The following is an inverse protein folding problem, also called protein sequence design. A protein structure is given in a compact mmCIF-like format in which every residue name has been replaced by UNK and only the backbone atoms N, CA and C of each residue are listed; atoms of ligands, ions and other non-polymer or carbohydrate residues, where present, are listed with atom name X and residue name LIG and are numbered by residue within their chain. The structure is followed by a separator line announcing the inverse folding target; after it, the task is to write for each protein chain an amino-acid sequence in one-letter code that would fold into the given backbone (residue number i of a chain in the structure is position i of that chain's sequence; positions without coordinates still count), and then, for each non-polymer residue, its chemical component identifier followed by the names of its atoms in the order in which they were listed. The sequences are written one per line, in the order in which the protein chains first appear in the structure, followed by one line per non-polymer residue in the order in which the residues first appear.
data_IF_104183262873
#
_entry.id   IF_104183262873
#
_cell.length_a   1.000
_cell.length_b   1.000
_cell.length_c   1.000
_cell.angle_alpha   90.00
_cell.angle_beta   90.00
_cell.angle_gamma   90.00
#
_symmetry.space_group_name_H-M   'P 1'
#
loop_
_entity.id
_entity.type
_entity.pdbx_description
1 polymer ?
#
# COMPACT_ATOMS: atom_id res chain seq x y z
N UNK A 1 -6.26 -23.03 -16.96
CA UNK A 1 -5.16 -22.31 -15.76
C UNK A 1 -5.82 -21.99 -14.55
N UNK A 2 -6.12 -22.23 -13.14
CA UNK A 2 -6.66 -21.58 -12.62
C UNK A 2 -6.35 -19.83 -12.16
N UNK A 3 -7.49 -18.87 -12.04
CA UNK A 3 -7.28 -18.09 -11.69
C UNK A 3 -7.54 -17.79 -10.48
N UNK A 4 -7.46 -16.31 -9.92
CA UNK A 4 -7.58 -16.00 -8.73
C UNK A 4 -9.72 -15.82 -8.40
N UNK A 5 -9.54 -16.06 -6.95
CA UNK A 5 -11.08 -15.65 -7.03
C UNK A 5 -11.41 -13.82 -7.38
N UNK A 6 -12.83 -13.86 -7.94
CA UNK A 6 -13.14 -12.39 -8.37
C UNK A 6 -12.93 -11.09 -7.24
N UNK A 7 -13.29 -11.62 -5.99
CA UNK A 7 -12.90 -10.57 -4.88
C UNK A 7 -11.36 -10.15 -4.72
N UNK A 8 -10.23 -11.24 -4.64
CA UNK A 8 -9.23 -11.30 -4.67
C UNK A 8 -8.29 -10.53 -5.44
N UNK A 9 -8.94 -10.33 -6.83
CA UNK A 9 -8.56 -9.77 -7.97
C UNK A 9 -9.26 -7.93 -7.66
N UNK A 10 -10.53 -8.15 -7.36
CA UNK A 10 -10.89 -6.54 -7.29
C UNK A 10 -10.03 -5.34 -6.22
N UNK A 11 -9.56 -6.33 -4.72
CA UNK A 11 -9.05 -6.22 -3.87
C UNK A 11 -7.81 -5.74 -4.34
N UNK A 12 -7.05 -6.49 -4.76
CA UNK A 12 -5.52 -6.14 -5.20
C UNK A 12 -5.75 -4.68 -5.90
N UNK A 13 -6.35 -4.68 -6.99
CA UNK A 13 -6.45 -3.22 -8.32
C UNK A 13 -7.12 -2.28 -7.50
N UNK A 14 -8.22 -2.34 -6.04
CA UNK A 14 -8.31 -1.55 -5.75
C UNK A 14 -7.16 -0.96 -4.65
N UNK A 15 -6.44 -1.75 -4.44
CA UNK A 15 -5.21 -1.31 -3.81
C UNK A 15 -4.39 -0.79 -4.76
N UNK A 16 -3.68 -1.07 -5.24
CA UNK A 16 -3.13 -0.38 -7.04
C UNK A 16 -3.66 1.21 -6.89
N UNK A 17 -4.70 0.92 -6.76
CA UNK A 17 -5.47 2.46 -7.85
C UNK A 17 -5.28 3.01 -5.93
N UNK A 18 -5.31 2.88 -4.69
CA UNK A 18 -5.09 3.31 -3.87
C UNK A 18 -3.96 3.94 -3.53
N UNK A 19 -2.99 3.26 -3.34
CA UNK A 19 -1.55 3.51 -3.39
C UNK A 19 -1.17 4.16 -4.62
N UNK A 20 -1.71 4.75 -5.83
CA UNK A 20 -1.09 5.54 -6.65
C UNK A 20 -1.95 6.70 -6.57
N UNK A 21 -3.34 6.84 -6.26
CA UNK A 21 -4.07 8.00 -5.68
C UNK A 21 -3.08 8.74 -4.09
N UNK A 22 -2.88 7.76 -3.40
CA UNK A 22 -2.04 8.40 -2.27
C UNK A 22 -0.50 8.79 -2.50
N UNK A 23 0.30 8.43 -3.50
CA UNK A 23 1.59 8.86 -3.80
C UNK A 23 1.34 10.03 -4.79
N UNK A 24 0.78 10.12 -5.63
CA UNK A 24 0.18 10.88 -6.77
C UNK A 24 -0.10 11.96 -5.55
N UNK A 25 -1.25 11.86 -5.13
CA UNK A 25 -1.60 13.07 -4.02
C UNK A 25 -0.45 13.40 -3.07
N UNK A 26 0.41 12.93 -2.68
CA UNK A 26 1.84 13.77 -1.61
C UNK A 26 2.96 14.01 -2.39
N UNK A 27 3.01 13.82 -3.81
CA UNK A 27 4.51 14.20 -4.60
C UNK A 27 3.44 15.58 -5.33
N UNK A 28 2.16 15.34 -5.74
CA UNK A 28 1.84 16.93 -5.91
C UNK A 28 1.52 17.65 -4.95
N UNK A 29 1.56 17.49 -3.79
CA UNK A 29 1.58 18.35 -2.53
C UNK A 29 2.66 19.17 -2.73
N UNK A 30 3.96 18.21 -2.94
CA UNK A 30 5.49 19.00 -2.55
C UNK A 30 5.49 20.08 -3.64
N UNK A 31 4.89 20.27 -5.18
CA UNK A 31 4.86 21.50 -5.72
C UNK A 31 4.45 22.06 -5.90
N UNK A 32 3.01 22.21 -4.56
CA UNK A 32 1.90 23.97 -4.15
C UNK A 32 2.33 24.38 -3.64
N UNK A 33 2.52 25.40 -3.15
CA UNK A 33 3.09 26.24 -2.73
C UNK A 33 2.02 26.01 -1.15
N UNK A 34 2.66 26.70 0.05
CA UNK A 34 2.14 26.17 1.30
C UNK A 34 0.99 27.71 1.27
N UNK A 35 0.05 27.68 2.26
CA UNK A 35 -1.07 28.44 2.37
C UNK A 35 -2.03 27.98 1.06
N UNK A 36 -2.32 27.18 -0.33
CA UNK A 36 -2.69 27.23 -1.05
C UNK A 36 -4.06 25.99 -0.28
N UNK A 37 -5.70 26.17 -0.69
CA UNK A 37 -6.52 25.22 -0.43
C UNK A 37 -6.16 23.61 -0.35
N UNK A 38 -5.78 23.67 -2.41
CA UNK A 38 -5.08 22.62 -2.92
C UNK A 38 -4.05 21.82 -2.03
N UNK A 39 -3.20 22.60 -1.07
CA UNK A 39 -2.27 21.65 -0.51
C UNK A 39 -2.48 20.98 0.21
N UNK A 40 -4.06 21.36 0.86
CA UNK A 40 -4.75 20.72 2.24
C UNK A 40 -5.42 19.70 1.84
N UNK A 41 -6.54 20.03 0.80
CA UNK A 41 -6.96 18.44 0.10
C UNK A 41 -6.17 17.61 -0.50
N UNK A 42 -5.08 18.04 -1.01
CA UNK A 42 -3.91 16.97 -1.27
C UNK A 42 -3.63 15.97 0.44
N UNK A 43 -2.95 16.73 0.79
CA UNK A 43 -2.71 15.66 2.40
C UNK A 43 -4.08 15.16 2.66
N UNK A 44 -5.41 15.91 2.97
CA UNK A 44 -6.10 14.75 3.08
C UNK A 44 -6.63 13.65 2.05
N UNK A 45 -6.32 14.21 0.97
CA UNK A 45 -6.99 12.43 0.06
C UNK A 45 -5.63 11.61 -0.27
N UNK A 46 -4.05 12.06 0.46
CA UNK A 46 -3.13 11.18 0.74
C UNK A 46 -3.52 10.33 2.22
N UNK A 47 -3.88 10.99 2.82
CA UNK A 47 -4.28 10.67 4.46
C UNK A 47 -5.24 9.84 3.93
N UNK A 48 -6.50 10.13 3.64
CA UNK A 48 -7.95 9.12 3.60
C UNK A 48 -7.32 8.03 2.93
N UNK A 49 -6.43 8.07 1.66
CA UNK A 49 -6.50 6.84 0.64
C UNK A 49 -4.74 5.97 1.19
N UNK A 50 -4.15 6.54 2.43
CA UNK A 50 -3.83 5.47 3.04
C UNK A 50 -4.82 4.78 4.67
N UNK A 51 -5.32 5.64 4.98
CA UNK A 51 -6.42 4.74 6.10
C UNK A 51 -7.53 3.89 5.30
N UNK A 52 -7.68 3.85 3.69
CA UNK A 52 -8.44 3.13 2.89
C UNK A 52 -7.56 1.57 2.63
N UNK A 53 -6.14 1.99 2.46
CA UNK A 53 -5.38 0.80 2.11
C UNK A 53 -5.15 -0.16 3.73
N UNK A 54 -5.15 0.68 4.67
CA UNK A 54 -5.00 -0.37 6.26
C UNK A 54 -6.25 -0.86 6.20
N UNK A 55 -7.21 -0.46 5.87
CA UNK A 55 -8.94 -1.49 5.94
C UNK A 55 -8.99 -2.34 4.79
N UNK A 56 -8.60 -1.95 3.53
CA UNK A 56 -8.91 -2.85 2.31
C UNK A 56 -7.13 -3.92 2.61
N UNK A 57 -6.55 -3.55 2.98
CA UNK A 57 -5.40 -4.46 3.26
C UNK A 57 -5.97 -6.00 3.88
N UNK A 58 -6.96 -5.54 5.31
CA UNK A 58 -7.35 -6.84 6.12
C UNK A 58 -8.71 -7.22 5.23
N UNK A 59 -9.26 -6.75 4.77
CA UNK A 59 -10.37 -7.82 3.40
C UNK A 59 -9.03 -8.38 2.69
N UNK A 60 -8.18 -7.95 2.19
CA UNK A 60 -7.69 -8.68 1.31
C UNK A 60 -7.43 -9.68 1.98
N UNK A 61 -6.39 -9.97 3.15
CA UNK A 61 -6.34 -10.84 3.90
C UNK A 61 -6.92 -11.86 4.14
N UNK A 62 -7.90 -11.32 4.15
CA UNK A 62 -9.37 -12.18 4.89
C UNK A 62 -9.48 -13.24 3.68
N UNK A 63 -9.45 -12.47 2.51
CA UNK A 63 -10.30 -12.70 1.49
C UNK A 63 -9.10 -13.66 0.71
N UNK A 64 -7.82 -13.99 1.24
CA UNK A 64 -6.36 -14.71 0.40
C UNK A 64 -6.63 -15.99 1.38
N UNK A 65 -6.66 -15.78 2.70
CA UNK A 65 -6.87 -16.75 3.64
C UNK A 65 -8.40 -17.64 3.04
N UNK A 66 -9.93 -16.95 2.89
CA UNK A 66 -10.96 -17.72 2.51
C UNK A 66 -10.91 -18.60 1.10
N UNK A 67 -10.26 -17.76 0.07
CA UNK A 67 -10.15 -18.38 -1.13
C UNK A 67 -9.42 -18.88 -1.30
N UNK A 68 -8.06 -19.07 -1.03
CA UNK A 68 -6.34 -19.29 -1.06
C UNK A 68 -5.84 -18.66 -2.10
N UNK A 69 -4.91 -19.16 -2.80
CA UNK A 69 -4.27 -18.85 -3.98
C UNK A 69 -3.86 -19.69 -5.06
N UNK A 70 -3.91 -19.57 -6.47
CA UNK A 70 -3.72 -20.73 -7.23
C UNK A 70 -2.89 -21.30 -7.10
N UNK A 71 -3.22 -22.26 -7.65
CA UNK A 71 -0.99 -23.25 -7.47
C UNK A 71 -0.36 -22.93 -8.02
N UNK A 72 1.36 -22.87 -7.13
CA UNK A 72 2.18 -22.06 -7.85
C UNK A 72 2.48 -23.09 -9.15
N UNK A 73 2.87 -22.06 -9.99
CA UNK A 73 3.73 -22.25 -11.38
C UNK A 73 4.93 -22.96 -11.49
N UNK A 74 5.09 -23.73 -11.93
CA UNK A 74 6.63 -24.20 -12.50
C UNK A 74 7.74 -23.37 -12.66
N UNK A 75 9.34 -23.54 -11.83
CA UNK A 75 9.57 -22.79 -12.48
C UNK A 75 10.78 -23.05 -10.93
N UNK A 76 12.32 -22.51 -11.59
CA UNK A 76 13.26 -22.61 -10.22
C UNK A 76 12.92 -21.93 -9.16
N UNK A 77 13.21 -22.43 -7.69
CA UNK A 77 12.85 -22.51 -6.26
C UNK A 77 13.08 -20.45 -5.97
N UNK A 78 14.61 -20.06 -6.70
CA UNK A 78 14.35 -18.77 -6.52
C UNK A 78 13.45 -17.96 -6.93
N UNK A 79 13.02 -18.16 -7.97
CA UNK A 79 11.68 -17.05 -8.50
C UNK A 79 10.89 -17.37 -7.61
N UNK A 80 10.18 -18.69 -6.50
CA UNK A 80 8.84 -18.67 -5.81
C UNK A 80 9.44 -18.06 -4.89
N UNK A 81 10.80 -17.99 -4.25
CA UNK A 81 11.15 -17.75 -3.25
C UNK A 81 11.18 -15.84 -3.08
N UNK A 82 11.82 -15.12 -4.68
CA UNK A 82 12.19 -13.82 -4.78
C UNK A 82 10.03 -13.39 -4.33
N UNK A 83 9.60 -14.00 -5.39
CA UNK A 83 8.05 -13.68 -5.29
C UNK A 83 7.42 -13.54 -3.65
N UNK A 84 7.60 -14.65 -3.19
CA UNK A 84 7.42 -14.91 -1.69
C UNK A 84 7.70 -13.48 -0.62
N UNK A 85 8.67 -13.50 -1.11
CA UNK A 85 9.49 -12.10 -0.32
C UNK A 85 9.01 -10.90 -0.44
N UNK A 86 8.62 -10.73 -1.96
CA UNK A 86 8.21 -9.14 -2.70
C UNK A 86 6.98 -9.35 -1.97
N UNK A 87 6.23 -10.06 -1.55
CA UNK A 87 4.65 -10.35 -1.35
C UNK A 87 4.65 -10.20 -0.04
N UNK A 88 5.54 -10.73 0.57
CA UNK A 88 5.53 -10.19 2.05
C UNK A 88 6.09 -8.87 2.51
N UNK A 89 6.50 -8.24 1.75
CA UNK A 89 7.26 -7.08 2.28
C UNK A 89 6.23 -6.07 1.62
N UNK A 90 5.35 -6.11 0.67
CA UNK A 90 4.02 -5.15 0.49
C UNK A 90 3.10 -5.66 1.74
N UNK A 91 2.96 -6.48 1.69
CA UNK A 91 1.95 -6.87 2.99
C UNK A 91 2.52 -6.18 4.27
N UNK A 92 3.55 -6.08 4.55
CA UNK A 92 4.56 -5.50 5.79
C UNK A 92 3.85 -4.11 5.30
N UNK A 93 4.22 -3.45 4.24
CA UNK A 93 4.29 -1.96 3.98
C UNK A 93 3.13 -1.22 4.13
N UNK A 94 2.20 -2.24 3.49
CA UNK A 94 0.48 -1.86 3.17
C UNK A 94 -0.24 -1.69 4.90
N UNK A 95 0.62 -2.18 6.19
CA UNK A 95 -0.20 -2.31 6.77
C UNK A 95 0.82 -0.88 7.59
N UNK A 96 2.05 -0.85 7.84
CA UNK A 96 3.09 -0.31 8.91
C UNK A 96 3.12 1.26 8.10
N UNK A 97 2.77 1.42 6.40
CA UNK A 97 2.92 2.87 6.06
C UNK A 97 1.68 3.39 6.32
N UNK A 98 0.54 3.41 5.97
CA UNK A 98 -0.67 3.94 6.95
C UNK A 98 -0.55 4.01 8.55
N UNK A 99 -0.43 3.20 9.72
CA UNK A 99 -0.09 3.03 10.89
C UNK A 99 1.15 4.03 11.63
N UNK A 100 2.05 4.13 10.74
CA UNK A 100 3.20 5.03 11.18
C UNK A 100 2.58 6.49 10.72
N UNK A 101 1.98 6.43 9.68
CA UNK A 101 1.22 7.72 9.05
C UNK A 101 -0.03 8.61 10.52
N UNK A 102 -0.55 7.47 10.73
CA UNK A 102 -1.73 7.76 11.46
C UNK A 102 -0.94 8.35 13.28
N UNK A 103 0.58 7.10 13.67
CA UNK A 103 0.84 7.63 14.95
C UNK A 103 1.66 8.97 14.49
N UNK A 104 2.57 9.35 13.75
CA UNK A 104 3.01 10.29 13.61
C UNK A 104 2.39 11.43 13.36
N UNK A 105 1.32 11.82 13.10
CA UNK A 105 0.58 12.96 13.21
C UNK A 105 0.06 13.00 14.50
N UNK A 106 -0.38 11.79 15.06
CA UNK A 106 -1.01 12.05 16.61
C UNK A 106 0.28 12.56 17.99
N UNK A 107 1.64 11.89 17.45
CA UNK A 107 2.85 12.20 18.04
C UNK A 107 2.78 13.74 17.88
N UNK A 108 2.27 14.69 16.78
CA UNK A 108 2.47 15.84 16.87
C UNK A 108 1.25 16.65 17.13
N UNK A 109 0.30 16.05 18.02
CA UNK A 109 -0.27 16.73 18.82
C UNK A 109 -1.91 16.51 18.16
N UNK A 110 -2.06 16.54 16.80
CA UNK A 110 -2.89 16.20 15.84
C UNK A 110 -4.04 15.15 15.75
N UNK A 111 -5.09 15.35 15.43
CA UNK A 111 -6.08 14.24 15.29
C UNK A 111 -6.04 14.39 13.86
N UNK A 112 -6.76 12.66 13.60
CA UNK A 112 -6.35 12.03 11.89
C UNK A 112 -7.86 11.94 12.40
N UNK A 113 -8.73 12.70 11.68
CA UNK A 113 -9.64 12.26 10.73
C UNK A 113 -10.03 11.30 9.45
N UNK A 114 -11.11 10.04 9.88
CA UNK A 114 -11.78 9.39 9.04
C UNK A 114 -13.20 9.82 8.68
N UNK A 115 -13.69 9.95 7.33
CA UNK A 115 -14.82 10.65 7.32
C UNK A 115 -15.45 11.54 8.14
N UNK A 116 -14.73 12.44 8.85
CA UNK A 116 -15.86 13.48 9.64
C UNK A 116 -15.66 13.05 11.00
N UNK A 117 -15.10 11.82 11.60
CA UNK A 117 -14.89 11.21 12.94
C UNK A 117 -13.62 11.28 13.15
N UNK A 118 -12.79 11.65 14.32
CA UNK A 118 -11.65 11.90 14.84
C UNK A 118 -11.33 10.26 15.15
N UNK A 119 -10.08 9.29 14.80
CA UNK A 119 -9.57 8.38 15.05
C UNK A 119 -9.47 8.54 16.86
N UNK A 120 -9.65 7.34 17.15
CA UNK A 120 -9.25 7.25 18.82
C UNK A 120 -7.90 7.57 18.40
N UNK A 121 -7.33 8.48 19.82
CA UNK A 121 -5.52 9.34 19.88
C UNK A 121 -5.27 7.23 20.50
N UNK A 122 -4.15 7.23 20.10
CA UNK A 122 -3.14 5.94 20.80
C UNK A 122 -1.80 6.44 21.25
N UNK A 123 -1.27 7.49 21.07
CA UNK A 123 -0.32 8.53 21.23
C UNK A 123 -0.64 9.74 21.70
N UNK A 124 0.06 10.03 22.82
CA UNK A 124 -0.04 11.33 22.95
C UNK A 124 1.07 12.53 22.42
N UNK A 125 1.48 13.45 22.55
CA UNK A 125 2.07 14.88 22.04
C UNK A 125 3.83 14.03 22.03
N UNK A 126 4.31 13.71 21.82
CA UNK A 126 6.03 13.77 21.22
C UNK A 126 6.48 13.94 20.48
N UNK A 127 7.28 14.85 20.53
CA UNK A 127 7.66 15.52 18.76
C UNK A 127 9.06 14.52 18.83
N UNK A 128 9.96 14.02 19.59
CA UNK A 128 10.96 13.71 19.29
C UNK A 128 9.84 12.04 18.59
N UNK A 129 9.26 11.43 19.03
CA UNK A 129 9.03 10.24 18.43
C UNK A 129 8.08 10.83 17.13
N UNK A 130 7.37 11.67 17.08
CA UNK A 130 7.11 12.32 15.67
C UNK A 130 8.13 12.49 14.44
N UNK A 131 9.15 13.31 14.82
CA UNK A 131 10.11 13.21 13.96
C UNK A 131 10.43 11.56 13.54
N UNK A 132 10.97 10.73 14.78
CA UNK A 132 11.45 9.28 14.08
C UNK A 132 10.22 8.46 12.94
N UNK A 133 9.17 8.55 13.76
CA UNK A 133 7.95 7.99 12.93
C UNK A 133 7.55 9.14 11.72
N UNK A 134 7.80 10.17 11.53
CA UNK A 134 8.07 11.03 10.30
C UNK A 134 9.10 10.34 9.12
N UNK A 135 10.42 10.39 9.38
CA UNK A 135 11.28 9.21 9.03
C UNK A 135 10.88 8.01 8.67
N UNK A 136 10.22 7.08 9.30
CA UNK A 136 10.19 5.92 9.17
C UNK A 136 9.33 5.85 8.02
N UNK A 137 8.46 6.76 8.01
CA UNK A 137 7.34 7.32 7.10
C UNK A 137 7.77 7.36 5.75
N UNK A 138 8.85 8.27 5.91
CA UNK A 138 8.96 8.69 4.68
C UNK A 138 10.08 7.44 3.72
N UNK A 139 10.88 6.80 4.51
CA UNK A 139 11.53 6.10 4.59
C UNK A 139 10.71 4.47 3.82
N UNK A 140 9.62 3.89 4.47
CA UNK A 140 8.05 3.28 3.58
C UNK A 140 7.68 3.78 2.23
N UNK A 141 7.16 5.15 2.83
CA UNK A 141 6.79 5.41 0.87
C UNK A 141 7.88 5.01 0.00
N UNK A 142 9.18 5.82 0.12
CA UNK A 142 10.37 5.24 -0.45
C UNK A 142 10.40 3.90 -1.33
N UNK A 143 10.23 3.49 -0.14
CA UNK A 143 10.43 1.26 -0.10
C UNK A 143 8.95 1.00 -1.47
N UNK A 144 7.90 1.89 -0.96
CA UNK A 144 7.14 0.99 -1.97
C UNK A 144 6.83 1.16 -3.60
N UNK A 145 7.85 2.51 -3.79
CA UNK A 145 8.29 2.76 -5.27
C UNK A 145 9.06 1.69 -5.59
N UNK A 146 10.03 1.43 -4.82
CA UNK A 146 10.76 0.42 -5.66
C UNK A 146 10.25 -1.35 -5.50
N UNK A 147 9.07 -1.84 -3.83
CA UNK A 147 8.72 -2.61 -4.01
C UNK A 147 7.71 -2.96 -5.04
N UNK A 148 7.02 -2.02 -5.33
CA UNK A 148 5.60 -1.90 -6.35
C UNK A 148 6.60 -1.90 -7.96
N UNK A 149 7.36 -1.50 -8.22
CA UNK A 149 8.99 -1.61 -9.43
C UNK A 149 9.05 -3.33 -9.51
N UNK A 150 9.58 -3.68 -8.47
CA UNK A 150 10.04 -5.12 -8.57
C UNK A 150 8.87 -5.82 -8.61
N UNK A 151 7.69 -5.65 -8.19
CA UNK A 151 6.65 -6.59 -8.32
C UNK A 151 6.06 -6.41 -10.03
N UNK A 152 5.58 -5.35 -10.38
CA UNK A 152 5.70 -5.06 -11.83
C UNK A 152 6.19 -5.58 -12.85
N UNK A 153 7.92 -5.72 -12.58
CA UNK A 153 8.58 -5.71 -13.50
C UNK A 153 8.95 -7.79 -13.37
N UNK A 154 8.48 -8.10 -12.28
CA UNK A 154 8.37 -9.69 -12.24
C UNK A 154 7.44 -10.15 -13.41
N UNK A 155 6.31 -9.04 -12.62
CA UNK A 155 4.90 -9.77 -13.54
C UNK A 155 5.26 -9.47 -15.16
N UNK A 156 5.42 -8.47 -15.89
CA UNK A 156 5.96 -8.12 -16.77
C UNK A 156 6.68 -9.26 -17.70
N UNK A 157 8.15 -9.77 -17.13
CA UNK A 157 9.05 -10.67 -17.29
C UNK A 157 8.67 -11.92 -17.16
N UNK A 158 7.32 -12.35 -16.12
CA UNK A 158 6.32 -13.73 -16.44
C UNK A 158 5.42 -13.41 -17.85
N UNK A 159 5.00 -12.23 -17.96
CA UNK A 159 4.05 -11.74 -18.98
C UNK A 159 5.03 -12.10 -20.54
N UNK A 160 6.11 -11.42 -20.86
CA UNK A 160 6.00 -11.46 -22.31
C UNK A 160 7.31 -12.32 -22.18
N UNK A 161 8.50 -12.83 -21.09
CA UNK A 161 9.30 -13.55 -21.38
C UNK A 161 8.82 -14.93 -21.22
N UNK A 162 8.68 -15.36 -19.94
CA UNK A 162 7.64 -16.65 -19.78
C UNK A 162 6.84 -17.02 -20.74
N UNK A 163 5.79 -16.28 -20.48
CA UNK A 163 4.67 -16.44 -21.24
C UNK A 163 3.53 -17.59 -20.31
N UNK A 164 3.59 -17.64 -19.13
CA UNK A 164 3.29 -18.89 -17.94
C UNK A 164 2.02 -18.43 -17.85
N UNK A 165 1.66 -17.54 -18.38
CA UNK A 165 0.12 -16.72 -17.83
C UNK A 165 -0.31 -16.54 -16.70
N UNK A 166 1.27 -15.90 -15.74
CA UNK A 166 0.56 -15.46 -14.22
C UNK A 166 -0.25 -14.15 -14.03
N UNK A 167 -0.46 -13.19 -15.60
CA UNK A 167 -0.76 -12.62 -15.37
C UNK A 167 -2.04 -12.39 -15.85
N UNK A 168 -2.38 -13.25 -16.51
CA UNK A 168 -4.34 -14.00 -16.84
C UNK A 168 -4.34 -14.48 -15.21
N UNK A 169 -3.94 -14.71 -14.16
CA UNK A 169 -4.31 -14.97 -12.99
C UNK A 169 -5.14 -13.91 -12.35
N UNK A 170 -4.63 -12.60 -12.69
CA UNK A 170 -5.17 -11.46 -11.93
C UNK A 170 -6.06 -10.33 -12.73
N UNK A 171 -6.64 -11.13 -13.96
CA UNK A 171 -7.81 -10.18 -14.68
C UNK A 171 -9.14 -10.95 -14.30
N UNK A 172 -10.15 -10.61 -14.31
CA UNK A 172 -11.46 -11.26 -15.07
C UNK A 172 -11.13 -11.99 -16.24
#
# INVERSE_FOLDING_TARGET
MKKYHPTSVVLHWLMFLLFAVALAAIELRGEIPKGMPLRATLKIVHMTAGQLILLFVVFRLAARWRFGTPAKLDGPSWQTQSARIVHVLLYVVMFMLPISGILFTQADGKDVMFFGVALPRFIGLNAELSDTLQDVHELMGNAVYFLVGLHVVGALWHHFMRRDGIFQRMKF
#
